data_IF_263142646477
#
_entry.id   IF_263142646477
#
_cell.length_a   1.000
_cell.length_b   1.000
_cell.length_c   1.000
_cell.angle_alpha   90.00
_cell.angle_beta   90.00
_cell.angle_gamma   90.00
#
_symmetry.space_group_name_H-M   'P 1'
#
loop_
_entity.id
_entity.type
_entity.pdbx_description
1 polymer ?
#
# COMPACT_ATOMS: atom_id res chain seq x y z
N UNK A 1 10.47 4.27 -12.81
CA UNK A 1 11.54 5.81 -11.88
C UNK A 1 11.75 7.11 -13.31
N UNK A 2 12.50 7.13 -13.81
CA UNK A 2 12.90 8.69 -14.94
C UNK A 2 11.53 9.29 -15.36
N UNK A 3 10.90 8.22 -16.15
CA UNK A 3 9.46 8.98 -16.63
C UNK A 3 8.47 9.19 -15.63
N UNK A 4 8.35 8.32 -14.64
CA UNK A 4 6.76 8.62 -13.73
C UNK A 4 7.75 10.16 -13.13
N UNK A 5 8.52 10.43 -12.58
CA UNK A 5 9.22 11.56 -11.97
C UNK A 5 9.03 12.72 -12.87
N UNK A 6 9.40 12.75 -14.30
CA UNK A 6 9.11 13.51 -15.37
C UNK A 6 7.69 13.88 -15.61
N UNK A 7 6.65 12.72 -15.62
CA UNK A 7 5.55 13.04 -15.23
C UNK A 7 4.38 14.14 -14.48
N UNK A 8 5.43 13.69 -12.79
CA UNK A 8 4.57 13.85 -11.77
C UNK A 8 4.95 15.45 -11.57
N UNK A 9 6.18 15.76 -12.26
CA UNK A 9 6.77 17.50 -12.68
C UNK A 9 5.95 18.31 -13.29
N UNK A 10 5.69 17.34 -14.54
CA UNK A 10 4.74 17.90 -15.20
C UNK A 10 3.16 18.16 -14.68
N UNK A 11 2.68 17.46 -13.84
CA UNK A 11 1.30 17.28 -13.34
C UNK A 11 1.55 18.81 -12.05
N UNK A 12 2.34 18.57 -11.51
CA UNK A 12 2.33 19.46 -10.51
C UNK A 12 2.33 21.08 -10.67
N UNK A 13 2.77 21.43 -12.03
CA UNK A 13 2.79 22.64 -13.00
C UNK A 13 1.64 23.32 -13.46
N UNK A 14 0.58 22.15 -13.47
CA UNK A 14 -0.69 22.41 -14.31
C UNK A 14 -1.31 22.99 -13.05
N UNK A 15 -2.32 24.60 -13.23
CA UNK A 15 -3.25 25.02 -12.54
C UNK A 15 -4.38 24.88 -12.62
N UNK A 16 -4.92 24.39 -13.65
CA UNK A 16 -5.95 24.41 -14.29
C UNK A 16 -6.78 23.15 -13.14
N UNK A 17 -8.10 23.48 -13.21
CA UNK A 17 -9.12 22.22 -12.58
C UNK A 17 -8.72 20.52 -13.21
N UNK A 18 -8.16 20.40 -13.84
CA UNK A 18 -7.76 18.78 -14.55
C UNK A 18 -6.32 19.10 -13.94
N UNK A 19 -5.61 19.57 -13.77
CA UNK A 19 -4.61 19.33 -13.19
C UNK A 19 -4.64 19.46 -11.48
N UNK A 20 -6.28 19.93 -10.84
CA UNK A 20 -5.85 19.39 -9.29
C UNK A 20 -6.42 18.57 -9.51
N UNK A 21 -7.18 17.77 -10.19
CA UNK A 21 -7.71 16.22 -10.30
C UNK A 21 -6.21 15.55 -10.58
N UNK A 22 -5.80 16.00 -11.43
CA UNK A 22 -4.13 15.25 -11.48
C UNK A 22 -3.47 15.03 -10.38
N UNK A 23 -3.26 16.09 -9.65
CA UNK A 23 -2.47 15.91 -8.20
C UNK A 23 -2.90 15.31 -7.18
N UNK A 24 -4.35 15.00 -7.34
CA UNK A 24 -5.21 14.49 -6.40
C UNK A 24 -4.99 13.00 -6.72
N UNK A 25 -5.21 12.97 -7.56
CA UNK A 25 -5.08 11.47 -8.25
C UNK A 25 -3.35 10.77 -7.85
N UNK A 26 -1.74 11.56 -8.06
CA UNK A 26 -0.89 10.90 -7.91
C UNK A 26 -0.67 10.89 -6.51
N UNK A 27 -1.31 11.90 -5.52
CA UNK A 27 -0.99 12.11 -4.37
C UNK A 27 -1.84 11.15 -3.65
N UNK A 28 -2.99 10.58 -3.68
CA UNK A 28 -3.29 9.28 -3.47
C UNK A 28 -2.95 8.02 -4.00
N UNK A 29 -2.36 8.48 -4.93
CA UNK A 29 -1.23 6.92 -5.60
C UNK A 29 0.04 6.67 -4.78
N UNK A 30 0.72 8.05 -4.58
CA UNK A 30 1.82 8.45 -3.73
C UNK A 30 1.51 7.71 -2.23
N UNK A 31 0.60 7.86 -1.22
CA UNK A 31 -0.06 7.78 -0.18
C UNK A 31 -0.55 6.51 0.13
N UNK A 32 -1.29 6.02 -0.72
CA UNK A 32 -1.48 4.42 -0.59
C UNK A 32 -0.68 3.71 -1.00
N UNK A 33 0.86 3.64 -1.56
CA UNK A 33 1.95 3.00 -1.49
C UNK A 33 2.55 3.26 -0.35
N UNK A 34 3.07 4.12 0.26
CA UNK A 34 3.67 4.36 1.47
C UNK A 34 2.94 4.15 3.24
N UNK A 35 1.43 3.95 2.85
CA UNK A 35 0.48 3.65 4.05
C UNK A 35 0.92 2.24 3.97
N UNK A 36 0.96 1.78 2.63
CA UNK A 36 0.80 -0.09 2.65
C UNK A 36 2.25 -0.46 3.09
N UNK A 37 3.33 0.40 2.63
CA UNK A 37 4.64 -0.28 3.14
C UNK A 37 4.68 0.20 4.65
N UNK A 38 4.27 0.95 5.20
CA UNK A 38 4.14 1.79 6.74
C UNK A 38 3.73 0.13 7.81
N UNK A 39 2.27 0.06 6.80
CA UNK A 39 1.56 -1.06 8.07
C UNK A 39 2.68 -2.46 7.74
N UNK A 40 2.92 -2.64 6.57
CA UNK A 40 3.36 -4.06 6.84
C UNK A 40 4.65 -3.97 6.97
N UNK A 41 5.74 -2.89 7.34
CA UNK A 41 6.72 -2.98 8.07
C UNK A 41 6.88 -2.71 9.47
N UNK A 42 5.75 -1.99 9.89
CA UNK A 42 5.52 -2.01 11.48
C UNK A 42 5.44 -3.75 11.86
N UNK A 43 4.15 -4.65 10.90
CA UNK A 43 3.94 -5.53 11.25
C UNK A 43 5.28 -7.18 11.50
N UNK A 44 5.82 -6.56 9.76
CA UNK A 44 6.78 -7.37 9.83
C UNK A 44 8.34 -7.29 11.17
N UNK A 45 8.19 -6.23 11.28
CA UNK A 45 8.80 -5.64 12.47
C UNK A 45 8.55 -6.26 13.77
N UNK A 46 7.29 -6.02 14.63
CA UNK A 46 6.46 -6.76 15.59
C UNK A 46 6.81 -8.40 15.72
N UNK A 47 6.23 -8.76 14.56
CA UNK A 47 6.13 -10.51 15.04
C UNK A 47 6.56 -11.39 13.91
N UNK A 48 7.59 -10.82 13.17
CA UNK A 48 8.40 -11.40 12.00
C UNK A 48 10.08 -10.79 12.45
N UNK A 49 9.91 -10.12 13.61
CA UNK A 49 11.60 -9.64 14.02
C UNK A 49 12.36 -9.05 12.67
N UNK A 50 11.88 -8.78 11.40
CA UNK A 50 12.47 -7.76 10.74
C UNK A 50 12.63 -6.56 11.25
N UNK A 51 14.62 -6.61 11.53
CA UNK A 51 14.64 -5.50 11.88
C UNK A 51 15.29 -4.37 10.49
N UNK A 52 15.33 -3.30 10.67
CA UNK A 52 15.65 -2.26 10.00
C UNK A 52 16.41 -2.87 8.30
N UNK A 53 17.60 -3.40 8.72
CA UNK A 53 18.18 -3.87 7.87
C UNK A 53 17.45 -4.78 6.77
N UNK A 54 16.62 -5.93 7.43
CA UNK A 54 15.98 -6.39 6.84
C UNK A 54 14.78 -6.14 6.22
N UNK A 55 14.08 -5.21 6.51
CA UNK A 55 13.01 -3.98 5.93
C UNK A 55 13.34 -3.40 4.67
N UNK A 56 14.71 -3.41 4.65
CA UNK A 56 14.81 -1.86 3.69
C UNK A 56 15.33 -3.45 2.65
N UNK A 57 16.26 -4.55 2.83
CA UNK A 57 16.04 -5.34 1.67
C UNK A 57 15.31 -5.79 1.35
N UNK A 58 14.21 -6.00 2.26
CA UNK A 58 12.35 -6.10 1.65
C UNK A 58 11.90 -5.42 1.03
N UNK A 59 12.03 -4.05 1.29
CA UNK A 59 11.51 -2.93 0.39
C UNK A 59 12.46 -2.96 -1.25
N UNK A 60 13.53 -3.34 -1.41
CA UNK A 60 14.47 -3.56 -2.35
C UNK A 60 14.00 -4.38 -3.79
N UNK A 61 13.40 -5.68 -2.58
CA UNK A 61 12.97 -6.79 -3.63
C UNK A 61 11.75 -6.26 -4.01
N UNK A 62 10.75 -5.94 -3.27
CA UNK A 62 9.59 -4.85 -3.85
C UNK A 62 9.92 -3.80 -5.24
N UNK A 63 10.78 -3.22 -4.63
CA UNK A 63 11.32 -2.41 -5.99
C UNK A 63 11.98 -2.85 -7.35
N UNK A 64 12.54 -4.39 -7.25
CA UNK A 64 12.63 -4.66 -8.55
C UNK A 64 11.54 -5.83 -8.85
N UNK A 65 10.85 -6.62 -7.75
CA UNK A 65 9.78 -7.17 -8.78
C UNK A 65 8.51 -6.21 -9.21
N UNK A 66 8.57 -4.89 -8.89
CA UNK A 66 7.91 -3.77 -9.61
C UNK A 66 8.07 -3.50 -10.68
N UNK A 67 9.35 -3.69 -11.24
CA UNK A 67 10.07 -3.02 -12.28
C UNK A 67 9.66 -4.06 -13.32
N UNK A 68 9.17 -5.38 -12.80
CA UNK A 68 8.42 -6.32 -13.93
C UNK A 68 7.01 -6.55 -13.61
N UNK A 69 6.47 -4.73 -13.67
CA UNK A 69 4.99 -5.30 -13.61
C UNK A 69 4.13 -5.12 -14.79
N UNK A 70 4.31 -5.21 -15.81
CA UNK A 70 4.47 -5.54 -17.52
C UNK A 70 4.53 -7.00 -17.37
N UNK A 71 4.79 -7.77 -16.77
CA UNK A 71 4.80 -9.31 -16.86
C UNK A 71 3.21 -10.02 -16.97
N UNK A 72 2.90 -10.63 -18.00
CA UNK A 72 1.56 -11.23 -17.56
C UNK A 72 2.10 -12.41 -16.50
N UNK A 73 3.02 -12.86 -16.25
CA UNK A 73 2.97 -14.00 -15.17
C UNK A 73 2.87 -13.38 -13.76
N UNK A 74 3.62 -12.09 -13.49
CA UNK A 74 3.61 -11.08 -12.18
C UNK A 74 2.22 -10.47 -12.28
N UNK A 75 1.67 -9.60 -13.29
CA UNK A 75 0.15 -9.73 -12.76
C UNK A 75 -0.80 -10.60 -12.68
N UNK A 76 -0.90 -11.79 -13.28
CA UNK A 76 -1.50 -12.86 -12.50
C UNK A 76 -1.48 -12.98 -11.16
N UNK A 77 -0.29 -13.23 -10.79
CA UNK A 77 -0.19 -13.09 -9.65
C UNK A 77 -0.52 -12.27 -8.32
N UNK A 78 -0.35 -11.28 -8.47
CA UNK A 78 -0.53 -9.88 -8.30
C UNK A 78 -1.77 -10.06 -8.29
N UNK A 79 -2.88 -10.34 -9.36
CA UNK A 79 -4.67 -10.08 -9.70
C UNK A 79 -4.97 -11.47 -8.22
N UNK A 80 -4.22 -12.39 -8.13
CA UNK A 80 -5.19 -13.57 -7.29
C UNK A 80 -4.53 -13.03 -5.52
N UNK A 81 -3.25 -12.28 -5.24
CA UNK A 81 -3.21 -11.63 -3.93
C UNK A 81 -4.58 -10.37 -3.84
N UNK A 82 -4.22 -9.27 -4.72
CA UNK A 82 -5.06 -8.13 -4.60
C UNK A 82 -7.12 -8.70 -4.72
N UNK A 83 -7.37 -9.81 -5.50
CA UNK A 83 -8.65 -9.91 -5.11
C UNK A 83 -9.08 -10.68 -4.09
N UNK A 84 -8.01 -11.33 -3.33
CA UNK A 84 -8.14 -11.66 -1.70
C UNK A 84 -8.13 -10.56 -0.60
N UNK A 85 -7.51 -9.46 -0.98
CA UNK A 85 -7.47 -8.16 -0.21
C UNK A 85 -8.43 -7.65 -0.31
N UNK A 86 -9.14 -7.62 -1.51
CA UNK A 86 -10.76 -7.09 -2.29
C UNK A 86 -11.53 -7.54 -1.39
N UNK A 87 -11.35 -8.94 -1.52
CA UNK A 87 -12.91 -9.45 -0.62
C UNK A 87 -12.45 -9.29 1.08
N UNK A 88 -11.69 -9.27 1.54
CA UNK A 88 -11.17 -9.25 3.35
C UNK A 88 -11.81 -7.33 3.21
N UNK A 89 -11.08 -6.99 2.42
CA UNK A 89 -11.91 -5.15 2.64
C UNK A 89 -13.20 -4.98 2.41
N UNK A 90 -13.94 -5.72 1.84
CA UNK A 90 -15.63 -5.64 1.13
C UNK A 90 -16.07 -5.79 2.15
N UNK A 91 -15.39 -6.77 3.00
CA UNK A 91 -16.73 -7.48 4.58
C UNK A 91 -15.84 -6.49 5.65
N UNK A 92 -15.73 -5.23 5.56
CA UNK A 92 -15.25 -4.29 6.75
C UNK A 92 -16.58 -3.42 6.33
N UNK A 93 -17.73 -3.65 5.54
CA UNK A 93 -18.85 -2.50 5.35
C UNK A 93 -18.74 -1.13 5.11
N UNK A 94 -17.72 -0.57 4.61
CA UNK A 94 -17.16 0.87 4.70
C UNK A 94 -17.90 1.63 4.09
N UNK A 95 -18.61 2.87 4.42
CA UNK A 95 -19.25 3.69 3.70
C UNK A 95 -18.60 5.07 3.48
N UNK A 96 -17.99 5.39 2.30
CA UNK A 96 -16.96 6.33 2.15
C UNK A 96 -18.40 7.30 1.91
N UNK A 97 -18.28 8.27 2.04
CA UNK A 97 -18.97 9.85 1.77
C UNK A 97 -17.91 10.82 1.75
N UNK A 98 -17.03 11.19 0.49
CA UNK A 98 -16.17 12.01 -0.03
C UNK A 98 -16.78 13.13 0.11
N UNK A 99 -16.38 14.69 0.35
CA UNK A 99 -17.20 15.62 0.33
C UNK A 99 -17.51 16.18 -1.15
N UNK A 100 -16.14 15.91 -1.85
CA UNK A 100 -16.26 16.75 -3.32
C UNK A 100 -15.55 15.44 -4.30
N UNK A 101 -15.48 15.97 -5.72
CA UNK A 101 -14.99 14.92 -6.85
C UNK A 101 -13.53 14.95 -6.83
N UNK A 102 -12.91 15.65 -6.34
CA UNK A 102 -11.25 15.93 -6.29
C UNK A 102 -10.82 15.04 -4.87
N UNK A 103 -11.70 15.38 -3.50
CA UNK A 103 -11.40 14.16 -2.48
C UNK A 103 -12.03 12.47 -3.03
N UNK A 104 -12.68 12.31 -3.76
CA UNK A 104 -13.30 10.95 -4.04
C UNK A 104 -12.04 10.51 -5.24
N UNK A 105 -11.10 11.03 -6.32
CA UNK A 105 -10.68 10.87 -6.83
C UNK A 105 -9.17 10.73 -5.91
N UNK A 106 -8.64 11.13 -5.12
CA UNK A 106 -7.38 11.10 -4.10
C UNK A 106 -8.05 9.97 -3.23
N UNK A 107 -8.98 9.57 -2.52
CA UNK A 107 -9.53 8.26 -2.01
C UNK A 107 -9.16 6.89 -3.11
N UNK A 108 -9.86 6.75 -4.10
CA UNK A 108 -9.69 5.77 -4.85
C UNK A 108 -8.44 5.48 -5.60
N UNK A 109 -7.65 6.06 -5.70
CA UNK A 109 -6.07 6.25 -6.10
C UNK A 109 -5.21 5.45 -4.82
N UNK A 110 -5.22 6.55 -3.58
CA UNK A 110 -4.89 6.24 -2.24
C UNK A 110 -5.51 4.57 -2.29
N UNK A 111 -6.71 3.79 -2.38
CA UNK A 111 -7.14 2.61 -2.20
C UNK A 111 -6.51 2.00 -2.93
N UNK A 112 -6.55 1.87 -4.41
CA UNK A 112 -5.75 1.35 -5.34
C UNK A 112 -5.11 1.40 -5.45
N UNK A 113 -3.82 2.06 -4.86
CA UNK A 113 -2.24 1.81 -4.83
C UNK A 113 -1.90 1.18 -3.25
N UNK A 114 -2.99 1.06 -2.15
CA UNK A 114 -3.01 0.43 -1.16
C UNK A 114 -2.67 -1.15 -1.49
N UNK A 115 -4.02 -1.48 -2.14
CA UNK A 115 -3.99 -2.76 -2.39
C UNK A 115 -2.94 -3.49 -2.92
N UNK A 116 -2.74 -2.84 -4.31
CA UNK A 116 -1.86 -2.76 -5.25
C UNK A 116 -0.93 -3.30 -4.72
N UNK A 117 0.21 -2.39 -3.63
CA UNK A 117 1.20 -2.54 -2.99
C UNK A 117 1.08 -3.45 -2.52
N UNK A 118 0.03 -3.88 -1.80
CA UNK A 118 -0.15 -5.04 -0.08
C UNK A 118 0.05 -6.44 -1.18
N UNK A 119 -0.14 -6.20 -2.12
CA UNK A 119 -0.49 -7.44 -3.25
C UNK A 119 1.00 -7.54 -3.42
N UNK A 120 1.84 -6.67 -4.34
CA UNK A 120 2.90 -6.86 -4.49
C UNK A 120 3.89 -7.40 -3.33
N UNK A 121 3.53 -6.93 -1.98
CA UNK A 121 4.24 -7.00 -0.90
C UNK A 121 4.13 -8.48 -0.46
N UNK A 122 2.77 -9.61 -0.62
CA UNK A 122 2.36 -10.30 -0.03
C UNK A 122 3.32 -11.29 -1.53
N UNK A 123 3.65 -11.11 -2.58
CA UNK A 123 4.33 -11.53 -3.68
C UNK A 123 5.30 -11.98 -3.48
N UNK A 124 6.34 -10.78 -2.86
CA UNK A 124 7.68 -11.10 -2.46
C UNK A 124 8.02 -12.13 -1.24
N UNK A 125 7.46 -11.35 -0.24
CA UNK A 125 6.76 -12.27 1.22
C UNK A 125 7.53 -14.11 1.01
N UNK A 126 6.03 -14.06 0.20
CA UNK A 126 5.19 -15.33 -0.40
C UNK A 126 6.95 -16.04 -1.27
N UNK A 127 7.58 -15.36 -1.94
CA UNK A 127 8.65 -16.33 -2.75
C UNK A 127 9.93 -15.75 -2.15
N UNK A 128 10.27 -15.42 -1.22
CA UNK A 128 11.51 -14.78 -0.82
C UNK A 128 11.65 -14.84 1.02
N UNK A 129 10.50 -15.10 1.76
CA UNK A 129 10.53 -15.61 2.61
C UNK A 129 9.62 -16.72 3.14
N UNK A 130 9.23 -17.15 2.68
CA UNK A 130 8.32 -17.91 2.62
C UNK A 130 7.38 -18.52 3.52
N UNK A 131 6.52 -16.73 3.75
CA UNK A 131 5.14 -16.77 4.53
C UNK A 131 3.80 -17.09 2.82
N UNK A 132 3.28 -17.91 3.97
CA UNK A 132 2.33 -18.13 2.75
C UNK A 132 1.23 -18.17 3.62
N UNK A 133 -0.25 -18.20 2.93
CA UNK A 133 -1.79 -17.98 3.22
C UNK A 133 -1.59 -19.61 3.52
N UNK A 134 -2.69 -20.04 4.16
CA UNK A 134 -3.18 -21.25 4.80
C UNK A 134 -4.81 -21.85 4.77
N UNK A 135 -5.48 -22.93 4.66
CA UNK A 135 -6.67 -23.34 4.20
C UNK A 135 -7.06 -22.82 6.23
N UNK A 136 -6.54 -22.96 7.00
CA UNK A 136 -7.15 -22.55 8.21
C UNK A 136 -7.21 -20.94 8.50
N UNK A 137 -6.52 -20.04 7.66
CA UNK A 137 -6.72 -18.48 7.56
C UNK A 137 -5.83 -18.10 8.81
N UNK A 138 -4.90 -18.84 9.08
CA UNK A 138 -3.73 -18.67 10.12
C UNK A 138 -2.15 -18.91 9.76
N UNK A 139 -1.95 -18.46 8.24
CA UNK A 139 -0.58 -18.17 7.79
C UNK A 139 -0.04 -17.26 8.21
N UNK A 140 1.40 -16.96 7.87
CA UNK A 140 2.11 -15.63 8.06
C UNK A 140 1.06 -14.43 6.89
N UNK A 141 0.97 -14.84 5.62
CA UNK A 141 0.23 -13.99 4.99
C UNK A 141 -1.37 -13.57 5.56
N UNK A 142 -2.23 -14.76 6.08
CA UNK A 142 -3.33 -14.49 6.68
C UNK A 142 -3.47 -13.44 7.67
N UNK A 143 -2.33 -13.45 8.75
CA UNK A 143 -2.12 -12.58 9.88
C UNK A 143 -1.94 -11.19 9.42
N UNK A 144 -0.87 -11.23 8.18
CA UNK A 144 -0.92 -10.19 7.87
C UNK A 144 -2.20 -9.38 6.92
N UNK A 145 -2.57 -10.10 6.33
CA UNK A 145 -4.28 -9.98 6.02
C UNK A 145 -5.03 -8.85 6.82
N UNK A 146 -4.88 -9.90 8.03
CA UNK A 146 -5.73 -9.13 9.16
C UNK A 146 -5.31 -7.90 9.61
N UNK A 147 -3.89 -7.69 10.09
CA UNK A 147 -3.31 -6.61 10.24
C UNK A 147 -3.81 -5.63 9.13
N UNK A 148 -3.46 -5.61 8.08
CA UNK A 148 -3.56 -4.79 7.01
C UNK A 148 -5.33 -4.66 6.79
N UNK A 149 -5.87 -5.05 6.91
CA UNK A 149 -7.50 -4.89 7.13
C UNK A 149 -7.98 -3.86 8.09
N UNK A 150 -7.10 -4.41 9.00
CA UNK A 150 -7.82 -3.61 10.49
C UNK A 150 -7.01 -2.08 10.32
N UNK A 151 -5.76 -2.04 9.92
CA UNK A 151 -5.07 -0.30 9.66
C UNK A 151 -5.92 0.37 8.20
N UNK A 152 -6.37 -0.44 7.36
CA UNK A 152 -7.32 -0.20 6.40
C UNK A 152 -8.83 0.52 6.87
N UNK A 153 -9.35 -0.20 8.18
CA UNK A 153 -10.46 0.35 8.56
C UNK A 153 -10.23 1.39 9.34
N UNK A 154 -9.24 1.69 9.66
CA UNK A 154 -8.73 2.59 10.69
C UNK A 154 -8.79 3.93 9.96
N UNK A 155 -7.70 3.90 8.70
CA UNK A 155 -7.68 5.15 8.09
C UNK A 155 -9.36 5.42 7.66
N UNK A 156 -9.94 4.14 7.20
CA UNK A 156 -11.44 5.22 6.25
C UNK A 156 -12.29 5.32 7.52
N UNK A 157 -11.97 4.82 8.60
CA UNK A 157 -12.95 5.14 10.06
C UNK A 157 -12.24 6.58 10.78
N UNK A 158 -11.17 7.23 10.27
CA UNK A 158 -10.57 8.38 11.14
C UNK A 158 -9.70 8.93 10.38
N UNK A 159 -9.78 9.34 8.51
CA UNK A 159 -8.59 9.75 7.76
C UNK A 159 -8.13 11.16 8.05
N UNK A 160 -8.08 11.90 9.20
CA UNK A 160 -7.69 13.07 9.44
C UNK A 160 -6.60 12.39 11.23
N UNK A 161 -6.93 11.58 11.61
CA UNK A 161 -5.88 11.34 12.38
C UNK A 161 -5.22 9.77 12.32
N UNK A 162 -5.62 9.44 11.07
CA UNK A 162 -4.73 7.99 10.11
C UNK A 162 -4.22 8.75 8.94
N UNK A 163 -3.52 9.81 8.88
CA UNK A 163 -2.76 10.16 7.80
C UNK A 163 -1.62 9.30 7.53
N UNK A 164 -1.04 9.49 6.17
CA UNK A 164 0.37 8.81 5.66
C UNK A 164 1.10 9.71 6.76
N UNK A 165 1.43 10.73 6.96
CA UNK A 165 2.49 11.34 8.32
C UNK A 165 2.35 10.92 9.29
N UNK A 166 0.69 10.19 9.95
CA UNK A 166 0.81 9.55 10.76
C UNK A 166 1.49 8.51 10.77
N UNK A 167 1.52 7.88 9.64
CA UNK A 167 1.97 6.52 9.13
C UNK A 167 3.76 6.04 9.43
N UNK A 168 4.00 7.22 8.66
CA UNK A 168 5.59 7.18 8.46
C UNK A 168 6.09 8.09 9.58
N UNK A 169 5.55 8.40 10.66
CA UNK A 169 5.99 8.79 11.59
C UNK A 169 6.15 7.65 12.68
N UNK A 170 4.84 6.92 12.83
CA UNK A 170 4.68 6.12 13.65
C UNK A 170 5.47 4.71 13.28
N UNK A 171 5.90 4.34 12.08
CA UNK A 171 7.11 3.56 11.52
C UNK A 171 8.32 4.19 11.57
N UNK A 172 8.94 4.80 11.47
CA UNK A 172 10.12 6.03 12.18
C UNK A 172 10.42 5.49 13.67
N UNK A 173 8.96 5.62 14.44
CA UNK A 173 9.79 5.05 16.05
C UNK A 173 9.96 3.89 16.28
N UNK A 174 9.38 3.39 15.53
CA UNK A 174 8.81 1.87 15.89
C UNK A 174 10.01 1.38 15.08
N UNK A 175 10.48 1.39 14.25
CA UNK A 175 11.55 0.93 13.23
C UNK A 175 12.96 1.62 12.82
N UNK A 176 13.06 2.98 13.12
CA UNK A 176 13.98 3.97 12.46
C UNK A 176 14.08 3.88 11.22
N UNK A 177 13.20 3.39 10.47
CA UNK A 177 12.97 4.11 8.78
C UNK A 177 12.69 4.99 8.46
N UNK A 178 13.05 5.45 7.19
CA UNK A 178 13.28 6.79 6.95
C UNK A 178 12.72 6.46 4.98
N UNK A 179 11.58 7.00 5.70
CA UNK A 179 10.67 6.80 3.79
C UNK A 179 10.44 7.88 3.49
#
# INVERSE_FOLDING_TARGET
>A
MRRERKQRAKIGKNKSSTGVMLRAAEQGKLDGRTIAFCVAANLLYDLHGFRRRRIYNFLEKCNKEAARFDDSGLQFVLKVYADRIVEKFNDLLLMEHPADVVEHIYCNQRDDFFISSLALMFTVLNGEYGMAFNQKKTGRLDVMLEYCANEYLKLQLDPDGHDVAWYVRQTREKTGIII
#
